data_IF_990682928102
#
_entry.id   IF_990682928102
#
_cell.length_a   1.000
_cell.length_b   1.000
_cell.length_c   1.000
_cell.angle_alpha   90.00
_cell.angle_beta   90.00
_cell.angle_gamma   90.00
#
_symmetry.space_group_name_H-M   'P 1'
#
loop_
_entity.id
_entity.type
_entity.pdbx_description
1 polymer ?
#
# COMPACT_ATOMS: atom_id res chain seq x y z
N UNK A 1 -6.91 -1.84 -12.68
CA UNK A 1 -5.95 -2.79 -12.46
C UNK A 1 -4.76 -1.26 -12.73
N UNK A 2 -4.55 -0.53 -12.04
CA UNK A 2 -3.99 0.92 -11.60
C UNK A 2 -2.35 1.00 -12.14
N UNK A 3 -1.84 1.15 -13.11
CA UNK A 3 -0.11 0.86 -13.58
C UNK A 3 0.16 1.61 -12.38
N UNK A 4 1.11 1.07 -11.27
CA UNK A 4 2.23 1.72 -10.33
C UNK A 4 2.92 1.83 -10.82
N UNK A 5 3.11 2.57 -12.01
CA UNK A 5 4.77 3.24 -12.37
C UNK A 5 5.26 3.91 -11.14
N UNK A 6 6.36 3.90 -10.60
CA UNK A 6 6.73 4.65 -9.53
C UNK A 6 7.07 6.15 -10.50
N UNK A 7 6.44 7.25 -9.53
CA UNK A 7 7.01 8.50 -10.40
C UNK A 7 8.68 9.03 -10.05
N UNK A 8 9.16 8.06 -11.06
CA UNK A 8 10.71 8.31 -10.86
C UNK A 8 11.11 9.44 -11.74
N UNK A 9 10.40 10.35 -12.47
CA UNK A 9 10.52 11.85 -13.01
C UNK A 9 10.84 12.36 -11.76
N UNK A 10 10.26 12.37 -10.76
CA UNK A 10 10.65 12.65 -9.11
C UNK A 10 12.20 12.99 -9.43
N UNK A 11 12.87 12.17 -9.33
CA UNK A 11 14.33 11.28 -9.14
C UNK A 11 15.49 11.86 -10.07
N UNK A 12 14.79 12.08 -11.30
CA UNK A 12 15.72 12.32 -12.68
C UNK A 12 16.35 13.75 -12.25
N UNK A 13 16.48 14.60 -11.72
CA UNK A 13 16.80 16.06 -11.54
C UNK A 13 17.41 16.15 -10.37
N UNK A 14 17.67 15.35 -9.31
CA UNK A 14 18.10 15.29 -8.28
C UNK A 14 19.43 15.63 -7.94
N UNK A 15 20.43 14.93 -8.78
CA UNK A 15 21.88 15.11 -9.01
C UNK A 15 22.38 16.22 -10.14
N UNK A 16 21.46 16.23 -10.85
CA UNK A 16 21.81 17.27 -11.49
C UNK A 16 21.80 18.88 -11.04
N UNK A 17 20.88 18.61 -10.06
CA UNK A 17 20.53 19.97 -9.14
C UNK A 17 21.27 19.88 -8.00
N UNK A 18 22.05 19.42 -7.27
CA UNK A 18 23.23 18.96 -6.69
C UNK A 18 24.71 19.37 -7.44
N UNK A 19 24.68 19.34 -8.54
CA UNK A 19 25.81 19.31 -9.68
C UNK A 19 25.50 20.81 -9.35
N UNK A 20 24.28 21.44 -9.86
CA UNK A 20 24.74 23.14 -9.85
C UNK A 20 24.87 23.67 -8.67
N UNK A 21 23.95 23.33 -7.26
CA UNK A 21 24.55 24.15 -5.75
C UNK A 21 26.02 24.04 -5.88
N UNK A 22 26.66 22.80 -6.15
CA UNK A 22 28.63 22.39 -6.00
C UNK A 22 29.30 23.42 -7.10
N UNK A 23 28.64 23.22 -7.94
CA UNK A 23 29.48 24.70 -9.09
C UNK A 23 29.16 25.87 -8.95
N UNK A 24 27.87 26.39 -8.55
CA UNK A 24 28.14 27.72 -7.60
C UNK A 24 28.83 28.18 -6.47
N UNK A 25 29.10 26.68 -5.72
CA UNK A 25 29.91 26.89 -4.70
C UNK A 25 31.75 27.29 -4.81
N UNK A 26 31.58 26.60 -6.09
CA UNK A 26 33.27 26.65 -6.43
C UNK A 26 33.62 27.34 -7.33
N UNK A 27 32.80 28.50 -7.82
CA UNK A 27 32.97 29.68 -8.99
C UNK A 27 33.59 30.42 -7.91
N UNK A 28 34.45 31.32 -8.79
CA UNK A 28 35.54 32.30 -7.91
C UNK A 28 35.31 32.99 -7.41
N UNK A 29 34.17 33.85 -7.57
CA UNK A 29 33.25 34.87 -7.32
C UNK A 29 32.57 34.41 -5.73
N UNK A 30 32.32 32.52 -6.32
CA UNK A 30 31.75 31.76 -4.59
C UNK A 30 30.48 32.68 -3.75
N UNK A 31 30.96 32.86 -2.81
CA UNK A 31 29.74 33.38 -1.88
C UNK A 31 30.28 34.86 -1.43
N UNK A 32 31.07 35.63 -2.60
CA UNK A 32 31.76 37.07 -2.15
C UNK A 32 31.13 37.84 -2.10
N UNK A 33 29.97 37.60 -3.44
CA UNK A 33 29.58 39.03 -3.82
C UNK A 33 27.92 38.58 -3.32
N UNK A 34 27.29 39.55 -3.19
CA UNK A 34 25.37 39.44 -3.02
C UNK A 34 24.72 38.55 -3.68
N UNK A 35 25.01 38.82 -5.31
CA UNK A 35 24.19 38.35 -6.09
C UNK A 35 24.98 37.06 -6.12
N UNK A 36 26.13 36.44 -5.91
CA UNK A 36 26.46 35.15 -6.01
C UNK A 36 26.00 34.46 -4.74
N UNK A 37 25.83 34.70 -3.67
CA UNK A 37 25.37 34.06 -2.66
C UNK A 37 23.74 34.26 -2.82
N UNK A 38 23.21 34.75 -3.62
CA UNK A 38 21.46 35.15 -3.38
C UNK A 38 21.59 33.59 -4.67
N UNK A 39 22.28 33.33 -5.31
CA UNK A 39 22.67 32.18 -6.63
C UNK A 39 22.39 31.28 -5.84
N UNK A 40 23.25 30.89 -4.87
CA UNK A 40 23.45 29.75 -3.93
C UNK A 40 22.64 29.71 -3.49
N UNK A 41 22.33 29.87 -2.79
CA UNK A 41 20.80 30.23 -1.58
C UNK A 41 19.89 29.57 -2.62
N UNK A 42 19.36 30.30 -3.43
CA UNK A 42 18.43 29.71 -4.50
C UNK A 42 18.35 28.34 -5.39
N UNK A 43 19.72 28.40 -5.51
CA UNK A 43 19.72 26.78 -5.99
C UNK A 43 19.87 25.62 -4.65
N UNK A 44 20.30 26.27 -3.41
CA UNK A 44 20.12 25.53 -2.68
C UNK A 44 18.42 24.92 -2.13
N UNK A 45 17.86 25.82 -2.29
CA UNK A 45 16.08 25.97 -1.96
C UNK A 45 15.44 25.09 -2.96
N UNK A 46 16.08 25.30 -3.78
CA UNK A 46 15.17 25.15 -5.09
C UNK A 46 15.77 22.82 -4.90
N UNK A 47 17.17 22.96 -4.29
CA UNK A 47 17.60 21.63 -4.59
C UNK A 47 16.49 20.59 -3.01
N UNK A 48 16.64 21.04 -2.31
CA UNK A 48 15.94 20.73 -1.07
C UNK A 48 14.20 20.62 -0.99
N UNK A 49 13.97 21.71 -2.03
CA UNK A 49 12.76 21.19 -1.88
C UNK A 49 12.31 19.81 -3.43
N UNK A 50 12.69 19.56 -3.96
CA UNK A 50 12.56 18.59 -4.92
C UNK A 50 13.04 17.39 -4.05
N UNK A 51 14.12 17.43 -2.78
CA UNK A 51 14.52 16.63 -2.29
C UNK A 51 13.20 15.80 -1.32
N UNK A 52 12.95 17.00 -0.70
CA UNK A 52 11.46 16.50 0.24
C UNK A 52 10.29 16.05 -0.69
N UNK A 53 10.14 16.34 -1.71
CA UNK A 53 9.57 15.92 -2.40
C UNK A 53 9.71 14.76 -2.93
N UNK A 54 10.75 14.27 -3.22
CA UNK A 54 11.38 12.93 -3.49
C UNK A 54 11.03 11.98 -2.43
N UNK A 55 11.17 12.73 -1.62
CA UNK A 55 11.08 11.95 -0.08
C UNK A 55 9.62 11.82 0.26
N UNK A 56 8.69 12.50 0.28
CA UNK A 56 7.37 12.59 0.34
C UNK A 56 6.86 11.62 -0.31
N UNK A 57 7.33 11.01 -1.45
CA UNK A 57 7.22 10.56 -2.57
C UNK A 57 7.21 8.95 -2.47
N UNK A 58 8.26 9.04 -1.95
CA UNK A 58 8.57 7.66 -1.10
C UNK A 58 8.03 6.59 -0.05
N UNK A 59 7.83 8.04 0.83
CA UNK A 59 7.01 7.49 2.18
C UNK A 59 5.59 7.15 2.34
N UNK A 60 5.18 7.85 0.77
CA UNK A 60 3.82 7.19 0.43
C UNK A 60 3.54 6.36 -0.62
N UNK A 61 4.40 5.64 -0.85
CA UNK A 61 4.26 4.69 -1.75
C UNK A 61 3.92 3.53 -0.43
N UNK A 62 2.87 2.65 -0.70
CA UNK A 62 2.79 1.43 -0.26
C UNK A 62 4.09 0.53 -0.38
N UNK A 63 3.96 0.51 1.45
CA UNK A 63 5.30 -0.30 2.30
C UNK A 63 6.67 0.89 2.11
N UNK A 64 6.18 1.90 1.62
CA UNK A 64 7.22 2.64 1.67
C UNK A 64 8.18 3.25 2.93
N UNK A 65 7.28 3.35 4.44
CA UNK A 65 7.96 3.05 5.22
C UNK A 65 8.87 2.16 5.83
N UNK A 66 8.53 0.87 5.29
CA UNK A 66 8.80 -0.46 5.61
C UNK A 66 9.98 -0.70 5.00
N UNK A 67 11.31 -1.40 5.88
CA UNK A 67 12.04 -1.85 5.43
C UNK A 67 11.84 -3.00 4.12
N UNK A 68 13.04 -3.59 3.42
CA UNK A 68 12.94 -4.70 2.74
C UNK A 68 12.36 -5.98 3.30
N UNK A 69 13.01 -6.27 4.84
CA UNK A 69 12.71 -7.28 5.65
C UNK A 69 11.57 -7.29 6.17
N UNK A 70 11.20 -6.32 6.42
CA UNK A 70 9.85 -6.30 7.02
C UNK A 70 8.39 -6.41 6.07
N UNK A 71 8.74 -5.53 4.52
CA UNK A 71 7.76 -5.98 3.72
C UNK A 71 7.88 -7.27 3.11
N UNK A 72 8.44 -8.27 3.57
CA UNK A 72 9.00 -9.65 3.34
C UNK A 72 8.09 -10.43 3.98
N UNK A 73 8.58 -10.44 5.41
CA UNK A 73 7.56 -10.77 6.71
C UNK A 73 6.22 -10.53 6.63
N UNK A 74 5.65 -9.32 6.30
CA UNK A 74 4.25 -8.94 6.14
C UNK A 74 3.94 -9.96 4.63
N UNK A 75 4.47 -10.00 3.59
CA UNK A 75 4.62 -10.88 2.55
C UNK A 75 3.84 -12.57 2.76
N UNK A 76 4.84 -13.04 3.66
CA UNK A 76 4.98 -14.11 4.23
C UNK A 76 3.78 -14.73 4.82
N UNK A 77 3.52 -13.40 5.97
CA UNK A 77 2.11 -13.36 7.10
C UNK A 77 1.14 -13.42 6.20
N UNK A 78 0.73 -12.34 4.89
CA UNK A 78 -0.23 -12.53 4.41
C UNK A 78 -0.26 -13.65 3.33
N UNK A 79 0.84 -14.24 2.84
CA UNK A 79 0.39 -15.00 2.38
C UNK A 79 0.30 -16.34 2.85
N UNK A 80 0.46 -16.76 3.95
CA UNK A 80 0.01 -18.01 5.12
C UNK A 80 -1.25 -17.43 5.58
N UNK A 81 -1.91 -16.52 5.71
CA UNK A 81 -3.35 -15.87 5.89
C UNK A 81 -4.34 -16.50 4.53
N UNK A 82 -3.64 -16.10 3.40
CA UNK A 82 -4.41 -16.57 2.22
C UNK A 82 -4.68 -17.81 2.35
N UNK A 83 -3.60 -18.60 2.19
CA UNK A 83 -3.85 -19.76 1.92
C UNK A 83 -4.35 -20.63 2.89
N UNK A 84 -4.38 -20.45 4.02
CA UNK A 84 -4.91 -21.13 5.80
C UNK A 84 -7.12 -20.72 4.97
N UNK A 85 -6.83 -19.52 4.46
CA UNK A 85 -8.41 -19.30 4.05
C UNK A 85 -9.14 -19.93 3.14
N UNK A 86 -7.78 -20.53 1.95
CA UNK A 86 -8.63 -21.03 1.07
C UNK A 86 -8.64 -22.33 1.26
N UNK A 87 -7.34 -23.21 1.97
CA UNK A 87 -8.24 -24.44 2.65
C UNK A 87 -9.48 -24.31 3.37
N UNK A 88 -9.33 -23.49 4.64
CA UNK A 88 -10.96 -23.36 4.97
C UNK A 88 -12.45 -23.33 4.41
N UNK A 89 -12.10 -22.38 2.89
CA UNK A 89 -13.57 -22.03 1.63
C UNK A 89 -13.46 -23.67 1.32
N UNK A 90 -12.78 -24.79 1.09
CA UNK A 90 -12.56 -25.82 0.47
C UNK A 90 -13.12 -26.54 1.04
N UNK A 91 -12.40 -26.65 2.80
CA UNK A 91 -13.09 -27.66 3.80
C UNK A 91 -14.59 -27.06 3.64
N UNK A 92 -15.11 -26.07 3.84
CA UNK A 92 -16.42 -25.64 4.09
C UNK A 92 -17.17 -26.40 2.66
N UNK A 93 -16.78 -26.11 1.53
CA UNK A 93 -17.45 -26.43 0.41
C UNK A 93 -17.46 -27.69 -0.03
N UNK A 94 -16.81 -28.80 0.72
CA UNK A 94 -16.87 -30.49 0.59
C UNK A 94 -17.77 -30.79 1.90
N UNK A 95 -17.96 -30.15 2.97
CA UNK A 95 -18.85 -30.45 3.99
C UNK A 95 -20.15 -29.94 3.17
N UNK A 96 -20.64 -29.00 2.99
CA UNK A 96 -21.93 -28.81 2.65
C UNK A 96 -22.46 -29.85 1.02
N UNK A 97 -21.34 -30.35 0.59
CA UNK A 97 -21.87 -31.05 -0.36
C UNK A 97 -21.68 -32.24 -0.07
N UNK A 98 -21.60 -32.67 1.38
CA UNK A 98 -21.83 -34.04 1.49
C UNK A 98 -23.11 -34.02 2.46
N UNK A 99 -23.44 -32.88 2.92
CA UNK A 99 -24.84 -32.93 3.61
C UNK A 99 -26.34 -32.99 2.64
N UNK A 100 -25.77 -32.67 1.69
CA UNK A 100 -26.78 -32.89 0.02
C UNK A 100 -26.37 -34.44 -0.62
N UNK A 101 -25.31 -35.43 -0.09
CA UNK A 101 -25.24 -36.59 -0.39
C UNK A 101 -25.65 -37.39 0.43
N UNK A 102 -25.69 -36.62 1.79
CA UNK A 102 -26.26 -37.56 2.83
C UNK A 102 -27.65 -38.05 3.52
N UNK A 103 -28.50 -37.66 2.29
CA UNK A 103 -29.86 -37.43 2.46
C UNK A 103 -30.14 -38.93 1.92
N UNK A 104 -29.93 -40.03 2.63
CA UNK A 104 -30.62 -41.36 3.06
C UNK A 104 -32.19 -41.33 2.52
N UNK A 105 -32.58 -42.04 1.74
CA UNK A 105 -34.19 -41.85 1.67
C UNK A 105 -34.82 -42.95 2.76
N UNK A 106 -34.94 -42.64 3.37
CA UNK A 106 -36.13 -42.78 4.81
C UNK A 106 -36.16 -41.18 5.33
N UNK A 107 -38.05 -41.05 5.29
CA UNK A 107 -38.69 -40.61 6.05
C UNK A 107 -39.35 -39.31 5.61
N UNK A 108 -40.02 -39.65 4.37
CA UNK A 108 -41.03 -38.35 3.86
C UNK A 108 -41.71 -38.56 4.72
N UNK A 109 -42.34 -38.15 6.05
CA UNK A 109 -43.33 -38.19 6.65
C UNK A 109 -43.47 -36.50 7.18
N UNK A 110 -43.38 -35.52 6.46
CA UNK A 110 -44.54 -34.69 6.87
C UNK A 110 -44.62 -33.83 8.16
N UNK A 111 -44.53 -32.46 7.92
CA UNK A 111 -45.19 -31.72 8.43
C UNK A 111 -44.52 -30.26 8.12
N UNK A 112 -45.38 -29.29 7.57
CA UNK A 112 -44.93 -28.32 7.10
C UNK A 112 -44.39 -27.34 8.13
N UNK A 113 -43.29 -26.90 7.39
CA UNK A 113 -42.93 -25.42 8.45
C UNK A 113 -43.47 -24.44 8.50
N UNK A 114 -44.44 -24.07 9.50
CA UNK A 114 -45.32 -22.80 9.28
C UNK A 114 -44.60 -21.40 9.71
N UNK A 115 -44.38 -20.20 8.54
CA UNK A 115 -43.64 -19.69 8.68
C UNK A 115 -44.39 -18.00 9.34
N UNK A 116 -44.17 -18.35 11.02
CA UNK A 116 -44.59 -16.95 11.35
C UNK A 116 -44.12 -16.55 12.46
N UNK A 117 -43.02 -15.87 13.22
CA UNK A 117 -43.28 -14.60 14.44
C UNK A 117 -41.96 -13.58 14.55
N UNK A 118 -42.77 -12.29 13.69
CA UNK A 118 -42.32 -11.06 14.70
C UNK A 118 -40.71 -10.62 14.69
N UNK A 119 -41.13 -9.61 14.19
CA UNK A 119 -39.53 -8.50 14.26
C UNK A 119 -39.73 -8.07 15.92
N UNK A 120 -38.84 -7.92 16.35
CA UNK A 120 -38.57 -6.89 18.01
C UNK A 120 -37.43 -6.86 18.07
N UNK A 121 -37.22 -5.09 18.03
CA UNK A 121 -36.33 -4.37 17.41
C UNK A 121 -36.62 -3.68 18.87
N UNK A 122 -35.05 -4.14 20.69
CA UNK A 122 -35.34 -3.13 21.18
C UNK A 122 -34.58 -2.06 21.00
N UNK A 123 -35.48 -0.80 21.17
CA UNK A 123 -34.80 0.71 21.33
C UNK A 123 -34.96 1.24 22.67
N UNK A 124 -33.61 1.16 23.44
CA UNK A 124 -33.13 1.93 24.96
C UNK A 124 -32.09 2.27 24.35
#
# INVERSE_FOLDING_TARGET
MTSNSIPSTAYDSILLKLVAVLELTQKPDGISTPQAKQAVLQATNEFKSLLSNAKNLAENLPGGELDIDDQDNVIEMLSTLRDRKRDQLVEFSSKSSQVDSAVVPHMFNDVGMEIDSMASTPMS
#
